data_IF_790266833517
#
_entry.id   IF_790266833517
#
_cell.length_a   1.000
_cell.length_b   1.000
_cell.length_c   1.000
_cell.angle_alpha   90.00
_cell.angle_beta   90.00
_cell.angle_gamma   90.00
#
_symmetry.space_group_name_H-M   'P 1'
#
loop_
_entity.id
_entity.type
_entity.pdbx_description
1 polymer ?
#
# COMPACT_ATOMS: atom_id res chain seq x y z
N UNK A 1 2.29 17.40 13.37
CA UNK A 1 2.73 17.38 11.97
C UNK A 1 2.48 15.75 12.11
N UNK A 2 1.35 15.41 11.12
CA UNK A 2 0.88 14.44 10.85
C UNK A 2 1.07 13.54 9.88
N UNK A 3 2.63 13.88 9.25
CA UNK A 3 3.86 12.95 8.50
C UNK A 3 3.67 12.29 9.20
N UNK A 4 3.25 10.74 9.35
CA UNK A 4 4.17 9.65 9.87
C UNK A 4 4.96 9.04 8.54
N UNK A 5 5.76 8.40 9.98
CA UNK A 5 7.00 7.06 9.03
C UNK A 5 6.25 5.57 8.86
N UNK A 6 6.03 5.11 7.86
CA UNK A 6 5.40 3.76 7.83
C UNK A 6 6.01 2.66 8.83
N UNK A 7 7.65 2.69 9.50
CA UNK A 7 7.93 2.16 10.62
C UNK A 7 7.06 2.28 11.77
N UNK A 8 6.37 3.75 12.55
CA UNK A 8 5.81 4.20 13.64
C UNK A 8 4.23 3.00 13.22
N UNK A 9 3.66 3.55 11.92
CA UNK A 9 2.18 3.03 11.95
C UNK A 9 2.16 1.82 11.92
N UNK A 10 3.25 1.32 11.47
CA UNK A 10 3.18 -0.23 11.45
C UNK A 10 3.54 -1.46 12.35
N UNK A 11 4.68 -0.67 12.97
CA UNK A 11 5.01 -1.38 14.48
C UNK A 11 3.96 -0.42 15.69
N UNK A 12 3.01 0.14 15.75
CA UNK A 12 1.40 0.59 16.61
C UNK A 12 0.86 -0.46 15.95
N UNK A 13 0.11 -0.72 14.82
CA UNK A 13 -0.40 -1.57 14.55
C UNK A 13 -0.19 -2.86 14.64
N UNK A 14 1.34 -3.75 14.83
CA UNK A 14 1.84 -4.91 15.02
C UNK A 14 1.70 -4.85 16.64
N UNK A 15 1.43 -3.82 17.20
CA UNK A 15 1.57 -3.86 18.68
C UNK A 15 0.52 -4.10 19.56
N UNK A 16 -1.07 -3.94 18.63
CA UNK A 16 -2.10 -3.64 18.98
C UNK A 16 -3.08 -4.39 18.19
N UNK A 17 -2.60 -5.54 17.26
CA UNK A 17 -2.48 -6.71 16.48
C UNK A 17 -4.05 -5.98 15.09
N UNK A 18 -3.69 -5.07 14.93
CA UNK A 18 -4.42 -4.23 13.90
C UNK A 18 -3.49 -4.15 12.69
N UNK A 19 -4.13 -3.88 11.27
CA UNK A 19 -3.41 -3.91 9.66
C UNK A 19 -3.92 -2.57 9.37
N UNK A 20 -3.08 -1.46 8.92
CA UNK A 20 -3.48 0.02 7.88
C UNK A 20 -3.69 -0.56 6.61
N UNK A 21 -4.66 0.30 6.11
CA UNK A 21 -4.88 0.56 5.13
C UNK A 21 -3.96 1.38 3.67
N UNK A 22 -3.27 0.78 2.85
CA UNK A 22 -2.58 1.25 1.95
C UNK A 22 -3.51 1.27 0.60
N UNK A 23 -3.86 2.72 0.26
CA UNK A 23 -4.92 2.76 -0.60
C UNK A 23 -4.14 3.79 -1.89
N UNK A 24 -4.38 3.18 -2.76
CA UNK A 24 -3.59 2.93 -4.11
C UNK A 24 -4.31 4.54 -4.91
N UNK A 25 -3.57 5.75 -4.94
CA UNK A 25 -4.26 7.05 -5.38
C UNK A 25 -4.13 7.13 -6.42
N UNK A 26 -4.84 7.43 -7.28
CA UNK A 26 -4.73 7.65 -8.97
C UNK A 26 -4.39 9.34 -9.31
N UNK A 27 -5.49 10.41 -8.58
CA UNK A 27 -5.10 11.88 -8.67
C UNK A 27 -5.96 11.94 -7.26
N UNK A 28 -5.99 13.35 -7.95
CA UNK A 28 -6.14 14.35 -6.35
C UNK A 28 -7.07 14.17 -5.38
N UNK A 29 -8.60 13.87 -6.07
CA UNK A 29 -10.07 13.62 -5.08
C UNK A 29 -9.91 12.07 -4.69
N UNK A 30 -8.92 11.26 -5.14
CA UNK A 30 -8.71 10.06 -3.88
C UNK A 30 -7.90 10.18 -3.21
N UNK A 31 -7.01 11.22 -2.79
CA UNK A 31 -5.76 10.92 -1.64
C UNK A 31 -6.75 11.86 -1.03
N UNK A 32 -7.31 13.12 -1.53
CA UNK A 32 -8.16 13.98 -0.38
C UNK A 32 -9.24 12.86 0.03
N UNK A 33 -9.70 12.38 0.07
CA UNK A 33 -10.97 11.61 0.11
C UNK A 33 -10.65 10.61 1.09
N UNK A 34 -9.40 9.64 0.80
CA UNK A 34 -8.77 8.95 1.87
C UNK A 34 -7.91 9.55 3.31
N UNK A 35 -7.70 10.98 2.74
CA UNK A 35 -7.46 11.60 3.97
C UNK A 35 -8.19 12.49 5.10
N UNK A 36 -9.12 12.54 4.42
CA UNK A 36 -10.48 13.13 4.94
C UNK A 36 -10.99 12.27 6.13
N UNK A 37 -11.55 10.48 5.39
CA UNK A 37 -11.77 9.71 5.57
C UNK A 37 -10.99 9.10 6.86
N UNK A 38 -9.89 9.02 6.99
CA UNK A 38 -8.33 8.88 7.94
C UNK A 38 -8.64 9.79 9.15
N UNK A 39 -9.22 11.31 8.79
CA UNK A 39 -9.55 12.31 9.69
C UNK A 39 -10.84 12.04 10.94
N UNK A 40 -11.61 11.98 9.79
CA UNK A 40 -13.48 11.42 10.60
C UNK A 40 -13.40 10.57 11.27
N UNK A 41 -12.57 9.18 10.82
CA UNK A 41 -12.37 8.03 11.59
C UNK A 41 -11.32 7.73 12.44
N UNK A 42 -10.56 8.84 12.61
CA UNK A 42 -8.92 9.21 13.46
C UNK A 42 -7.98 7.63 13.25
N UNK A 43 -8.17 7.40 12.21
CA UNK A 43 -7.35 6.12 12.28
C UNK A 43 -6.03 6.60 11.47
N UNK A 44 -4.82 5.69 11.25
CA UNK A 44 -3.90 6.02 10.00
C UNK A 44 -4.52 5.57 8.77
N UNK A 45 -3.50 6.18 7.87
CA UNK A 45 -3.67 5.65 6.49
C UNK A 45 -2.39 5.78 5.52
N UNK A 46 -2.24 4.72 5.17
CA UNK A 46 -0.99 5.09 3.82
C UNK A 46 -1.36 5.39 1.96
N UNK A 47 -0.96 6.94 2.18
CA UNK A 47 -1.50 7.38 0.81
C UNK A 47 -0.35 6.82 -0.62
N UNK A 48 -0.74 5.62 -1.29
CA UNK A 48 0.31 4.89 -2.18
C UNK A 48 0.09 5.68 -3.90
N UNK A 49 1.75 6.21 -3.89
CA UNK A 49 1.76 6.17 -5.34
C UNK A 49 2.27 5.23 -6.19
N UNK A 50 1.46 4.52 -6.84
CA UNK A 50 1.89 3.42 -7.48
C UNK A 50 2.22 3.43 -8.90
N UNK A 51 2.75 2.40 -9.64
CA UNK A 51 2.72 2.86 -11.30
C UNK A 51 1.94 3.58 -11.82
N UNK A 52 1.10 3.00 -11.91
CA UNK A 52 0.08 3.82 -12.42
C UNK A 52 -0.41 5.10 -12.49
N UNK A 53 -0.55 5.55 -10.62
CA UNK A 53 -0.18 7.13 -10.33
C UNK A 53 0.84 8.18 -11.11
N UNK A 54 1.99 7.33 -10.71
CA UNK A 54 3.30 7.86 -11.24
C UNK A 54 3.55 7.92 -13.25
N UNK A 55 2.52 7.02 -13.54
CA UNK A 55 2.43 7.39 -15.61
C UNK A 55 1.48 8.59 -15.74
N UNK A 56 1.47 9.17 -14.74
CA UNK A 56 -0.24 9.83 -15.24
C UNK A 56 0.21 11.24 -14.92
N UNK A 57 0.95 10.86 -13.29
CA UNK A 57 1.25 12.45 -12.36
C UNK A 57 2.38 12.36 -11.79
N UNK A 58 3.40 13.54 -12.31
CA UNK A 58 5.23 13.51 -11.78
C UNK A 58 5.26 13.19 -10.43
N UNK A 59 6.00 12.41 -9.99
CA UNK A 59 6.92 12.31 -8.14
C UNK A 59 6.55 13.76 -7.56
N UNK A 60 7.12 14.89 -8.31
CA UNK A 60 7.23 16.09 -7.33
C UNK A 60 5.71 16.65 -7.25
N UNK A 61 4.66 16.14 -7.88
CA UNK A 61 3.69 16.74 -7.95
C UNK A 61 2.91 15.90 -6.82
N UNK A 62 2.97 14.34 -7.14
CA UNK A 62 2.51 13.68 -6.23
C UNK A 62 2.87 13.78 -4.57
N UNK A 63 4.39 13.91 -4.47
CA UNK A 63 4.52 14.66 -3.39
C UNK A 63 4.64 15.35 -2.61
N UNK A 64 4.33 16.65 -3.14
CA UNK A 64 3.76 18.03 -2.41
C UNK A 64 2.41 17.44 -2.44
N UNK A 65 1.33 17.00 -3.18
CA UNK A 65 -0.01 16.40 -2.70
C UNK A 65 -0.31 16.19 -1.78
N UNK A 66 0.34 14.49 -1.27
CA UNK A 66 0.60 13.54 0.04
C UNK A 66 1.52 14.74 0.84
N UNK A 67 1.87 15.38 1.01
CA UNK A 67 2.58 16.05 2.39
C UNK A 67 1.36 17.08 2.58
N UNK A 68 0.54 17.87 1.73
CA UNK A 68 -0.28 19.18 2.02
C UNK A 68 -1.47 18.02 2.86
N UNK A 69 -2.15 17.06 2.33
CA UNK A 69 -3.10 16.39 3.11
C UNK A 69 -2.67 16.11 4.39
N UNK A 70 -1.46 15.28 4.63
CA UNK A 70 -0.78 15.59 5.92
C UNK A 70 -0.46 16.00 6.77
N UNK A 71 -0.30 17.21 6.05
CA UNK A 71 0.06 18.49 6.84
C UNK A 71 -1.58 18.88 7.38
N UNK A 72 -2.10 18.96 6.61
CA UNK A 72 -3.60 19.49 7.51
C UNK A 72 -4.65 18.46 8.38
N UNK A 73 -4.00 17.26 7.74
CA UNK A 73 -5.40 16.70 8.81
C UNK A 73 -4.29 15.67 10.17
N UNK A 74 -5.18 15.92 11.39
CA UNK A 74 -4.74 15.38 12.85
C UNK A 74 -4.79 13.68 12.86
N UNK A 75 -5.07 12.45 11.89
CA UNK A 75 -4.72 11.65 11.37
C UNK A 75 -3.39 11.66 11.19
N UNK A 76 -2.58 9.96 11.50
CA UNK A 76 -1.30 9.86 10.93
C UNK A 76 -1.59 9.38 9.78
N UNK A 77 -0.70 10.32 8.63
CA UNK A 77 -0.37 9.86 6.98
C UNK A 77 0.65 9.21 6.80
N UNK A 78 0.51 8.32 6.20
CA UNK A 78 1.94 8.20 5.54
C UNK A 78 2.28 8.58 3.91
N UNK A 79 3.13 8.96 3.41
CA UNK A 79 3.17 9.54 1.97
C UNK A 79 4.29 8.52 1.33
N UNK A 80 3.72 7.33 0.64
CA UNK A 80 4.52 6.12 0.27
C UNK A 80 4.36 6.00 -1.37
N UNK A 81 5.78 5.18 -1.87
CA UNK A 81 6.27 4.59 -3.30
C UNK A 81 5.97 4.00 -3.08
N UNK A 82 4.66 3.18 -4.16
CA UNK A 82 4.47 1.96 -4.21
C UNK A 82 4.92 1.43 -5.20
N UNK A 83 5.91 0.38 -5.30
CA UNK A 83 6.51 -0.71 -6.64
C UNK A 83 7.57 0.22 -7.16
N UNK A 84 8.62 0.92 -6.30
CA UNK A 84 9.55 1.86 -6.77
C UNK A 84 10.65 0.87 -8.07
N UNK A 85 11.03 0.73 -9.01
CA UNK A 85 11.71 -0.03 -9.33
C UNK A 85 13.17 -0.41 -9.80
N UNK A 86 13.43 1.22 -9.30
CA UNK A 86 14.97 1.76 -9.73
C UNK A 86 15.11 2.37 -7.92
N UNK A 87 16.50 2.73 -7.58
CA UNK A 87 17.44 3.07 -6.71
C UNK A 87 17.22 4.68 -7.29
N UNK A 88 17.09 5.11 -8.17
CA UNK A 88 16.67 6.47 -8.77
C UNK A 88 15.28 6.78 -8.76
N UNK A 89 14.60 5.99 -8.74
CA UNK A 89 12.69 6.66 -8.24
C UNK A 89 13.01 6.52 -6.74
N UNK A 90 13.63 5.76 -6.31
CA UNK A 90 13.22 5.87 -4.68
C UNK A 90 13.59 6.77 -4.00
N UNK A 91 15.08 6.98 -4.49
CA UNK A 91 15.51 8.67 -3.89
C UNK A 91 14.79 9.57 -4.28
N UNK A 92 14.28 9.80 -5.76
CA UNK A 92 13.36 11.03 -6.20
C UNK A 92 11.99 10.96 -5.64
N UNK A 93 11.67 9.70 -4.99
CA UNK A 93 10.19 10.18 -4.07
C UNK A 93 10.35 10.56 -2.89
N UNK A 94 11.91 10.24 -1.86
CA UNK A 94 12.28 10.65 -1.15
C UNK A 94 12.66 12.07 -0.92
N UNK A 95 13.26 12.72 -2.41
CA UNK A 95 13.63 14.13 -2.19
C UNK A 95 12.66 15.35 -2.65
N UNK A 96 11.47 14.81 -2.52
CA UNK A 96 10.32 15.18 -3.39
C UNK A 96 9.30 15.03 -1.90
N UNK A 97 9.39 14.61 -0.74
CA UNK A 97 8.78 14.76 0.36
C UNK A 97 8.07 13.48 0.94
N UNK A 98 8.10 12.27 0.10
CA UNK A 98 7.52 10.94 0.53
C UNK A 98 8.41 10.64 1.73
N UNK A 99 7.59 10.16 2.99
CA UNK A 99 8.21 9.77 4.11
C UNK A 99 8.27 7.97 4.29
N UNK A 100 8.49 7.09 3.06
CA UNK A 100 8.32 5.76 2.84
C UNK A 100 8.53 5.49 1.69
N UNK A 101 9.46 4.72 1.40
CA UNK A 101 9.42 4.63 -0.24
C UNK A 101 9.67 2.51 -0.25
N UNK A 102 8.54 2.23 -1.63
CA UNK A 102 8.99 1.19 -1.40
C UNK A 102 10.05 0.63 -2.64
N UNK A 103 10.83 -0.30 -2.69
CA UNK A 103 11.64 -0.65 -3.38
C UNK A 103 11.12 -2.69 -3.94
N UNK A 104 10.90 -2.45 -5.01
CA UNK A 104 9.97 -4.12 -5.44
C UNK A 104 11.48 -4.95 -6.45
N UNK A 105 12.21 -5.38 -5.62
CA UNK A 105 13.30 -6.07 -6.10
C UNK A 105 12.85 -7.72 -6.35
N UNK A 106 11.08 -7.92 -6.38
CA UNK A 106 11.05 -9.23 -6.41
C UNK A 106 11.26 -10.33 -7.34
N UNK A 107 11.91 -9.29 -9.15
CA UNK A 107 11.86 -9.95 -10.18
C UNK A 107 13.69 -10.63 -10.26
N UNK A 108 14.76 -9.86 -9.39
CA UNK A 108 15.38 -10.12 -9.44
C UNK A 108 16.27 -11.42 -8.28
N UNK A 109 17.30 -11.80 -8.85
CA UNK A 109 17.58 -12.93 -7.82
C UNK A 109 17.36 -12.67 -6.29
N UNK A 110 17.78 -13.36 -5.30
CA UNK A 110 18.04 -12.95 -3.69
C UNK A 110 18.85 -12.27 -3.54
N UNK A 111 20.19 -12.41 -3.83
CA UNK A 111 21.15 -11.63 -3.53
C UNK A 111 21.11 -10.41 -4.01
N UNK A 112 20.75 -10.32 -5.29
CA UNK A 112 20.64 -8.97 -5.95
C UNK A 112 19.64 -8.11 -5.18
N UNK A 113 18.04 -8.64 -4.70
CA UNK A 113 17.69 -7.96 -4.26
C UNK A 113 17.60 -7.90 -3.20
N UNK A 114 18.87 -8.32 -2.08
CA UNK A 114 19.03 -8.05 -0.63
C UNK A 114 19.93 -6.77 -1.09
N UNK A 115 21.23 -6.52 -1.73
CA UNK A 115 22.07 -5.91 -2.29
C UNK A 115 21.48 -4.44 -2.34
N UNK A 116 20.64 -4.27 -3.55
CA UNK A 116 19.56 -2.81 -3.56
C UNK A 116 18.94 -2.32 -2.83
N UNK A 117 18.10 -3.38 -2.06
CA UNK A 117 17.55 -3.29 -0.83
C UNK A 117 17.74 -2.28 0.08
N UNK A 118 18.99 -3.20 0.59
CA UNK A 118 20.07 -2.26 1.66
C UNK A 118 20.43 -0.90 0.92
N UNK A 119 21.11 -0.90 -0.04
CA UNK A 119 21.68 0.50 -0.28
C UNK A 119 20.29 0.82 -0.39
N UNK A 120 19.52 0.95 -0.41
CA UNK A 120 18.21 1.92 -0.90
C UNK A 120 17.42 2.19 0.91
N UNK A 121 17.96 1.23 1.84
CA UNK A 121 17.53 1.35 3.25
C UNK A 121 18.54 2.24 3.98
N UNK A 122 19.81 1.55 3.71
CA UNK A 122 21.02 3.16 4.11
C UNK A 122 20.99 4.25 3.55
N UNK A 123 20.09 4.79 2.57
CA UNK A 123 20.25 6.45 2.18
C UNK A 123 19.13 6.88 2.77
N UNK A 124 17.97 5.79 3.07
CA UNK A 124 16.47 6.61 2.99
C UNK A 124 16.56 7.04 5.19
N UNK A 125 17.22 5.74 5.34
CA UNK A 125 17.21 5.72 6.90
C UNK A 125 17.92 7.13 7.37
N UNK A 126 18.97 7.43 6.77
CA UNK A 126 19.84 8.48 6.61
C UNK A 126 19.06 10.29 7.09
N UNK A 127 17.80 9.81 6.47
CA UNK A 127 16.94 11.15 6.24
C UNK A 127 15.14 10.52 7.05
N UNK A 128 15.56 9.74 7.82
CA UNK A 128 14.58 9.30 8.47
C UNK A 128 13.10 8.75 7.59
N UNK A 129 13.54 8.34 6.63
CA UNK A 129 12.28 7.54 5.66
C UNK A 129 12.45 5.65 6.07
N UNK A 130 11.44 5.13 5.98
CA UNK A 130 10.73 4.09 6.07
C UNK A 130 11.15 3.46 4.72
N UNK A 131 11.60 2.04 4.19
CA UNK A 131 11.59 1.39 3.17
C UNK A 131 11.06 0.26 3.82
N UNK A 132 10.10 -0.19 2.69
CA UNK A 132 9.21 -1.11 2.34
C UNK A 132 10.51 -2.05 1.22
N UNK A 133 10.47 -3.30 1.45
CA UNK A 133 10.63 -4.13 0.37
C UNK A 133 10.23 -5.54 0.16
N UNK A 134 10.19 -6.27 -0.96
CA UNK A 134 9.44 -7.42 -1.83
C UNK A 134 10.20 -8.48 -1.33
N UNK A 135 9.57 -9.29 -0.93
CA UNK A 135 10.52 -10.76 -1.41
C UNK A 135 9.09 -12.06 -1.98
N UNK A 136 9.71 -12.94 -2.66
CA UNK A 136 8.52 -13.74 -3.41
C UNK A 136 7.79 -13.07 -4.77
N UNK A 137 6.83 -13.68 -4.98
CA UNK A 137 6.29 -12.58 -6.48
C UNK A 137 5.08 -12.31 -6.57
N UNK A 138 4.37 -11.27 -5.90
CA UNK A 138 2.87 -11.33 -6.24
C UNK A 138 2.66 -11.38 -7.95
N UNK A 139 1.74 -12.04 -8.35
CA UNK A 139 1.42 -12.38 -9.76
C UNK A 139 0.06 -10.95 -9.90
N UNK A 140 -0.63 -11.44 -10.61
CA UNK A 140 -1.27 -10.99 -11.46
C UNK A 140 -2.54 -11.41 -12.35
N UNK A 141 -4.25 -11.33 -11.86
CA UNK A 141 -4.95 -12.04 -12.57
C UNK A 141 -5.04 -12.93 -14.01
N UNK A 142 -4.53 -12.06 -14.94
CA UNK A 142 -4.26 -12.13 -16.23
C UNK A 142 -3.42 -12.28 -16.61
N UNK A 143 -2.10 -12.40 -16.37
CA UNK A 143 -0.42 -12.48 -16.02
C UNK A 143 0.02 -13.83 -15.41
N UNK A 144 1.35 -12.89 -15.26
CA UNK A 144 2.10 -13.70 -14.25
C UNK A 144 1.99 -14.09 -13.27
N UNK A 145 2.13 -15.93 -12.40
CA UNK A 145 1.68 -16.14 -11.63
C UNK A 145 2.01 -16.13 -10.19
N UNK A 146 2.00 -15.70 -9.12
CA UNK A 146 2.20 -15.62 -8.38
C UNK A 146 3.34 -16.78 -7.50
N UNK A 147 4.51 -16.40 -7.08
CA UNK A 147 6.05 -17.37 -6.57
C UNK A 147 5.34 -16.61 -4.96
N UNK A 148 5.29 -17.79 -4.10
CA UNK A 148 5.30 -18.20 -2.95
C UNK A 148 6.50 -17.64 -2.01
N UNK A 149 6.65 -16.90 -1.30
CA UNK A 149 7.70 -16.11 -0.44
C UNK A 149 8.27 -17.59 0.34
N UNK A 150 9.24 -18.12 0.03
CA UNK A 150 10.40 -18.66 1.23
C UNK A 150 10.36 -18.30 2.35
N UNK A 151 9.55 -18.97 3.81
CA UNK A 151 10.23 -18.39 4.77
C UNK A 151 11.43 -17.98 4.92
N UNK A 152 12.58 -18.97 5.33
CA UNK A 152 13.89 -19.21 5.10
C UNK A 152 14.54 -18.11 4.46
N UNK A 153 14.70 -17.77 3.40
CA UNK A 153 14.58 -16.35 2.63
C UNK A 153 14.07 -15.19 3.09
N UNK A 154 12.72 -15.00 3.56
CA UNK A 154 12.31 -13.91 4.08
C UNK A 154 12.99 -13.45 5.33
N UNK A 155 13.57 -14.42 6.09
CA UNK A 155 14.32 -14.06 7.12
C UNK A 155 15.75 -13.80 6.72
N UNK A 156 16.45 -14.41 6.07
CA UNK A 156 17.56 -13.58 5.54
C UNK A 156 17.76 -12.06 4.76
N UNK A 157 16.30 -12.38 4.48
CA UNK A 157 15.92 -10.44 3.47
C UNK A 157 15.84 -9.51 4.79
N UNK A 158 14.71 -10.19 6.01
CA UNK A 158 14.91 -8.91 7.05
C UNK A 158 16.27 -8.70 7.69
N UNK A 159 17.01 -9.90 7.78
CA UNK A 159 18.09 -9.64 8.45
C UNK A 159 19.39 -9.04 7.72
N UNK A 160 19.57 -8.72 6.59
CA UNK A 160 20.41 -8.14 5.49
C UNK A 160 19.97 -6.88 5.22
N UNK A 161 18.65 -6.91 4.88
CA UNK A 161 18.37 -5.23 4.42
C UNK A 161 18.06 -4.32 5.60
N UNK A 162 17.44 -4.85 6.84
CA UNK A 162 17.02 -4.23 7.96
C UNK A 162 15.53 -3.58 7.44
N UNK A 163 15.25 -3.56 6.53
CA UNK A 163 14.17 -3.15 6.20
C UNK A 163 12.64 -2.64 7.15
N UNK A 164 11.96 -1.96 7.33
CA UNK A 164 10.72 -1.32 8.30
C UNK A 164 9.64 -2.37 8.13
N UNK A 165 9.31 -2.88 6.67
CA UNK A 165 8.34 -3.65 6.37
C UNK A 165 8.84 -4.43 5.06
N UNK A 166 8.02 -5.95 4.79
CA UNK A 166 8.06 -6.65 4.18
C UNK A 166 6.60 -7.42 3.48
N UNK A 167 7.12 -6.71 2.25
CA UNK A 167 5.95 -7.20 1.51
C UNK A 167 5.85 -8.72 0.60
N UNK A 168 5.13 -9.76 1.04
CA UNK A 168 5.28 -10.98 0.77
C UNK A 168 4.34 -12.28 0.01
N UNK A 169 4.44 -13.08 -1.07
CA UNK A 169 3.42 -13.60 -1.79
C UNK A 169 3.02 -15.03 -0.97
N UNK A 170 1.86 -14.97 -0.55
CA UNK A 170 1.18 -15.96 0.45
C UNK A 170 0.08 -16.14 -0.46
N UNK A 171 -0.26 -16.57 -1.93
CA UNK A 171 -1.47 -16.86 -2.45
C UNK A 171 -2.12 -15.45 -3.06
N UNK A 172 -2.00 -14.45 -2.09
CA UNK A 172 -2.37 -13.52 -2.81
C UNK A 172 -2.27 -12.63 -4.20
N UNK A 173 -3.08 -12.06 -5.00
CA UNK A 173 -2.70 -11.67 -6.43
C UNK A 173 -3.19 -9.94 -6.87
N UNK A 174 -2.73 -9.69 -7.74
CA UNK A 174 -2.88 -8.20 -8.38
C UNK A 174 -3.94 -8.49 -8.99
N UNK A 175 -4.55 -7.11 -9.23
CA UNK A 175 -5.51 -6.80 -9.91
C UNK A 175 -7.13 -7.92 -10.16
N UNK A 176 -7.59 -8.86 -9.01
CA UNK A 176 -8.55 -9.71 -8.73
C UNK A 176 -9.77 -8.92 -8.56
N UNK A 177 -10.75 -8.78 -9.19
CA UNK A 177 -11.99 -8.35 -9.29
C UNK A 177 -12.88 -8.93 -8.31
N UNK A 178 -12.74 -10.27 -7.79
CA UNK A 178 -13.34 -11.35 -7.02
C UNK A 178 -12.71 -11.28 -5.92
N UNK A 179 -13.73 -11.57 -4.65
CA UNK A 179 -12.84 -11.87 -3.35
C UNK A 179 -12.46 -13.53 -3.27
N UNK A 180 -11.13 -14.26 -4.04
CA UNK A 180 -11.34 -15.37 -4.60
C UNK A 180 -9.96 -15.67 -4.12
N UNK A 181 -9.06 -14.53 -3.40
CA UNK A 181 -7.80 -15.34 -3.02
C UNK A 181 -7.69 -16.16 -2.03
N UNK A 182 -7.17 -17.56 -2.02
CA UNK A 182 -6.57 -18.36 -1.30
C UNK A 182 -5.32 -17.64 -0.25
N UNK A 183 -5.51 -16.99 0.72
CA UNK A 183 -4.11 -17.26 1.66
C UNK A 183 -3.99 -18.36 2.18
N UNK A 184 -2.20 -18.24 2.07
CA UNK A 184 -1.67 -19.83 2.83
C UNK A 184 -1.19 -19.09 4.18
N UNK A 185 -2.25 -19.35 4.93
CA UNK A 185 -1.77 -18.55 6.47
C UNK A 185 -0.62 -20.05 7.02
N UNK A 186 -0.38 -20.47 6.79
CA UNK A 186 1.11 -21.60 7.05
C UNK A 186 2.28 -20.91 6.67
N UNK A 187 2.25 -20.24 5.69
CA UNK A 187 3.29 -19.47 5.39
C UNK A 187 3.92 -18.36 5.65
N UNK A 188 2.75 -17.46 6.28
CA UNK A 188 2.59 -16.04 7.06
C UNK A 188 3.09 -16.50 8.13
N UNK A 189 2.37 -17.58 8.81
CA UNK A 189 3.06 -18.14 10.15
C UNK A 189 4.34 -18.38 10.37
N UNK A 190 4.78 -19.00 9.32
CA UNK A 190 6.43 -19.28 9.39
C UNK A 190 6.88 -18.07 8.81
N UNK A 191 6.88 -17.75 8.75
CA UNK A 191 7.42 -16.27 8.27
C UNK A 191 7.64 -15.34 9.51
N UNK A 192 6.78 -14.99 10.37
CA UNK A 192 6.46 -14.49 11.96
C UNK A 192 7.45 -14.85 12.84
N UNK A 193 7.46 -16.52 12.55
CA UNK A 193 8.39 -17.50 13.57
C UNK A 193 9.94 -17.08 13.46
N UNK A 194 10.15 -16.17 12.25
CA UNK A 194 11.32 -16.03 12.02
C UNK A 194 11.78 -14.75 11.60
N UNK A 195 11.18 -14.04 11.90
CA UNK A 195 11.75 -12.65 11.74
C UNK A 195 10.29 -11.53 12.41
N UNK A 196 10.97 -10.72 12.95
CA UNK A 196 10.30 -9.44 13.63
C UNK A 196 9.76 -8.03 12.60
N UNK A 197 9.59 -8.26 11.19
CA UNK A 197 9.96 -6.93 10.68
C UNK A 197 8.02 -7.12 10.14
N UNK A 198 7.56 -5.71 10.46
CA UNK A 198 5.79 -5.84 9.84
C UNK A 198 5.67 -6.93 8.31
N UNK A 199 4.40 -7.27 8.18
CA UNK A 199 4.42 -8.13 6.94
C UNK A 199 3.37 -7.20 6.65
N UNK A 200 3.96 -7.47 4.76
CA UNK A 200 2.70 -6.72 4.13
C UNK A 200 1.73 -7.34 2.80
N UNK A 201 0.43 -7.50 2.74
CA UNK A 201 0.36 -7.87 1.77
C UNK A 201 -0.32 -7.45 0.06
N UNK A 202 0.13 -7.49 -0.92
CA UNK A 202 -0.50 -6.73 -2.02
C UNK A 202 -1.44 -7.31 -2.67
N UNK A 203 -2.14 -6.83 -3.25
CA UNK A 203 -3.44 -7.41 -4.24
C UNK A 203 -4.66 -8.00 -2.98
N UNK A 204 -4.70 -7.15 -2.00
CA UNK A 204 -5.53 -7.78 -1.07
C UNK A 204 -7.25 -7.26 -1.62
N UNK A 205 -7.55 -6.57 -2.54
CA UNK A 205 -8.71 -6.64 -3.29
C UNK A 205 -9.42 -7.38 -3.27
N UNK A 206 -8.59 -8.84 -3.50
CA UNK A 206 -9.02 -10.06 -3.67
C UNK A 206 -9.31 -10.90 -2.50
N UNK A 207 -8.79 -10.62 -1.21
CA UNK A 207 -9.07 -11.11 -0.12
C UNK A 207 -10.45 -10.75 0.53
N UNK A 208 -11.30 -11.89 1.09
CA UNK A 208 -12.24 -11.75 1.82
C UNK A 208 -12.33 -11.09 3.09
N UNK A 209 -13.03 -10.12 3.30
CA UNK A 209 -13.22 -9.09 4.52
C UNK A 209 -12.90 -9.69 5.98
N UNK A 210 -13.73 -10.63 6.46
CA UNK A 210 -13.41 -11.40 7.45
C UNK A 210 -12.04 -12.49 7.51
N UNK A 211 -11.66 -12.90 6.37
CA UNK A 211 -10.48 -12.76 6.03
C UNK A 211 -9.33 -11.97 6.40
N UNK A 212 -9.27 -11.00 6.23
CA UNK A 212 -8.16 -9.57 6.08
C UNK A 212 -8.38 -9.26 7.87
N UNK A 213 -9.55 -9.39 8.35
CA UNK A 213 -9.64 -9.06 9.74
C UNK A 213 -8.99 -10.24 10.37
N UNK A 214 -9.06 -11.78 10.29
CA UNK A 214 -8.77 -12.44 10.86
C UNK A 214 -7.29 -12.46 10.92
N UNK A 215 -7.04 -12.16 9.41
CA UNK A 215 -4.77 -12.29 8.90
C UNK A 215 -4.36 -10.83 10.58
N UNK A 216 -4.65 -9.86 10.23
CA UNK A 216 -4.94 -8.75 10.75
C UNK A 216 -4.91 -8.93 12.27
N UNK A 217 -5.50 -9.60 12.79
CA UNK A 217 -5.91 -9.79 14.71
C UNK A 217 -5.10 -10.90 15.04
N UNK A 218 -5.12 -12.05 14.08
CA UNK A 218 -3.74 -13.14 14.52
C UNK A 218 -2.06 -13.43 13.91
N UNK A 219 -1.74 -12.44 13.14
CA UNK A 219 -0.65 -12.76 12.45
C UNK A 219 0.25 -10.98 12.70
N UNK A 220 1.07 -11.29 12.01
CA UNK A 220 2.27 -10.01 11.69
C UNK A 220 2.24 -9.05 10.45
N UNK A 221 0.74 -9.77 9.68
CA UNK A 221 0.50 -8.46 8.57
C UNK A 221 0.07 -7.17 9.05
N UNK A 222 0.50 -6.09 9.17
CA UNK A 222 0.13 -4.48 9.50
C UNK A 222 -0.33 -4.07 8.07
N UNK A 223 -0.07 -3.93 7.01
CA UNK A 223 -0.52 -3.22 5.92
C UNK A 223 -1.08 -4.22 4.92
N UNK A 224 -2.36 -3.44 4.40
CA UNK A 224 -2.85 -4.02 3.15
C UNK A 224 -2.82 -3.60 2.07
N UNK A 225 -2.30 -3.89 1.15
CA UNK A 225 -2.27 -2.57 -0.21
C UNK A 225 -4.01 -2.99 -1.38
N UNK A 226 -5.00 -2.03 -1.14
CA UNK A 226 -6.38 -2.04 -1.65
C UNK A 226 -6.34 -0.68 -2.90
N UNK A 227 -6.61 -1.43 -4.29
CA UNK A 227 -6.37 -0.87 -5.50
C UNK A 227 -7.69 -0.72 -6.25
N UNK A 228 -7.70 -2.16 -6.43
CA UNK A 228 -8.29 -2.44 -7.75
C UNK A 228 -10.24 -2.20 -7.09
N UNK A 229 -10.71 -2.55 -6.06
CA UNK A 229 -11.84 -2.27 -5.10
C UNK A 229 -12.17 -0.98 -5.66
N UNK A 230 -11.10 -0.22 -4.81
CA UNK A 230 -11.20 1.29 -4.96
C UNK A 230 -11.64 1.71 -6.65
N UNK A 231 -10.64 1.66 -8.06
CA UNK A 231 -11.01 1.42 -9.01
C UNK A 231 -12.14 1.03 -9.35
N UNK A 232 -12.75 -0.01 -9.23
CA UNK A 232 -14.11 -0.77 -9.42
C UNK A 232 -15.33 0.19 -8.91
N UNK A 233 -15.12 0.53 -7.63
CA UNK A 233 -15.91 1.36 -6.80
C UNK A 233 -16.08 2.72 -7.78
N UNK A 234 -14.93 3.45 -8.27
CA UNK A 234 -15.66 4.59 -8.56
C UNK A 234 -15.90 4.51 -10.11
N UNK A 235 -15.77 3.58 -10.76
CA UNK A 235 -15.93 3.22 -12.10
C UNK A 235 -17.64 3.07 -12.05
N UNK A 236 -18.40 2.43 -11.22
CA UNK A 236 -19.55 1.66 -11.35
C UNK A 236 -20.40 3.23 -10.48
N UNK A 237 -19.75 3.60 -9.80
CA UNK A 237 -20.70 4.89 -9.07
C UNK A 237 -20.54 5.84 -10.42
N UNK A 238 -19.65 6.01 -11.29
CA UNK A 238 -19.40 7.06 -12.26
C UNK A 238 -20.62 6.83 -13.70
N UNK A 239 -20.42 5.55 -13.45
CA UNK A 239 -21.47 4.92 -14.75
C UNK A 239 -22.97 5.25 -13.93
N UNK A 240 -23.46 4.52 -12.89
CA UNK A 240 -24.57 5.28 -12.02
C UNK A 240 -25.35 6.73 -12.09
N UNK A 241 -23.72 7.75 -12.11
CA UNK A 241 -24.38 9.07 -11.92
C UNK A 241 -24.77 9.37 -13.18
N UNK A 242 -23.20 8.95 -14.63
CA UNK A 242 -23.99 9.45 -15.69
C UNK A 242 -25.13 8.93 -16.11
N UNK A 243 -26.04 7.73 -15.88
CA UNK A 243 -27.15 7.06 -16.11
C UNK A 243 -28.31 7.53 -15.24
N UNK A 244 -27.77 8.81 -14.16
CA UNK A 244 -28.92 9.56 -13.52
C UNK A 244 -29.46 10.89 -14.11
N UNK A 245 -28.17 11.35 -14.67
CA UNK A 245 -27.82 12.57 -15.33
C UNK A 245 -27.28 12.65 -16.54
N UNK A 246 -28.42 11.99 -18.07
CA UNK A 246 -27.04 11.62 -18.95
C UNK A 246 -26.44 13.13 -19.68
N UNK A 247 -26.72 14.37 -19.38
CA UNK A 247 -26.47 15.86 -19.58
C UNK A 247 -25.72 16.47 -19.05
N UNK A 248 -25.21 15.80 -17.45
CA UNK A 248 -24.46 15.74 -16.92
C UNK A 248 -22.91 16.17 -17.37
N UNK A 249 -21.94 17.16 -17.39
CA UNK A 249 -20.71 17.55 -18.04
C UNK A 249 -20.18 18.17 -17.16
N UNK A 250 -20.00 18.24 -15.76
CA UNK A 250 -19.36 18.53 -14.70
C UNK A 250 -18.90 17.76 -13.71
N UNK A 251 -16.91 17.85 -14.38
CA UNK A 251 -16.01 16.67 -13.93
C UNK A 251 -16.04 17.08 -12.49
N UNK A 252 -16.02 17.65 -11.47
CA UNK A 252 -16.33 18.30 -10.70
C UNK A 252 -17.41 17.17 -9.74
N UNK A 253 -18.93 18.07 -10.14
CA UNK A 253 -19.90 17.02 -10.08
C UNK A 253 -19.60 15.25 -9.52
N UNK A 254 -19.15 15.01 -10.91
CA UNK A 254 -19.50 13.47 -10.84
C UNK A 254 -18.10 12.86 -10.49
N UNK A 255 -17.05 13.59 -10.24
CA UNK A 255 -15.98 13.28 -9.38
C UNK A 255 -16.22 13.30 -7.81
N UNK A 256 -16.77 14.20 -7.34
CA UNK A 256 -17.28 14.71 -6.39
C UNK A 256 -17.81 12.86 -5.46
N UNK A 257 -19.43 13.19 -6.53
CA UNK A 257 -20.07 11.49 -6.16
C UNK A 257 -19.39 10.17 -5.81
N UNK A 258 -17.81 9.97 -6.43
CA UNK A 258 -17.76 8.99 -6.69
C UNK A 258 -16.51 8.54 -5.06
N UNK A 259 -16.36 10.24 -4.89
CA UNK A 259 -15.52 10.40 -3.67
C UNK A 259 -16.14 9.84 -2.38
N UNK A 260 -17.41 10.22 -2.19
CA UNK A 260 -18.91 9.63 -0.48
C UNK A 260 -18.63 8.61 -0.61
N UNK A 261 -18.67 7.59 -1.94
CA UNK A 261 -18.62 6.45 -1.48
C UNK A 261 -17.66 5.54 -0.86
N UNK A 262 -16.27 5.97 -0.81
CA UNK A 262 -14.90 5.74 -0.69
C UNK A 262 -15.32 5.55 1.00
N UNK A 263 -15.89 6.47 1.41
CA UNK A 263 -15.85 6.91 2.99
C UNK A 263 -17.26 5.98 3.47
N UNK A 264 -18.18 5.19 3.40
CA UNK A 264 -19.17 5.01 4.17
C UNK A 264 -18.34 2.73 3.84
N UNK A 265 -18.07 2.47 2.43
CA UNK A 265 -17.88 1.25 3.07
C UNK A 265 -16.47 0.99 3.85
N UNK A 266 -15.62 1.74 3.82
CA UNK A 266 -14.56 2.14 4.40
C UNK A 266 -14.19 2.47 5.96
N UNK A 267 -15.59 2.91 6.22
CA UNK A 267 -16.24 3.00 7.88
C UNK A 267 -16.30 1.82 8.17
N UNK A 268 -17.18 0.61 7.31
CA UNK A 268 -17.55 -0.44 8.15
C UNK A 268 -16.54 -1.81 7.75
N UNK A 269 -15.53 -1.61 7.32
CA UNK A 269 -14.52 -2.50 7.16
C UNK A 269 -13.36 -2.25 8.42
#
# INVERSE_FOLDING_TARGET
MTIASLSEVLQEAKKNNYAVAGLVVLGWEDARCYADTAEELKVPVILQAGPGCRANTPLPVIGKMFRYLAEQSSSPIVCHLDHGYTKEECLQAIDNGFSSVMFDGSKLSINENVDKTSEIVELAHKQNISVEGEIGFVGYNDGAKSQSTDPEEAKTFAELTKCDAMAISAGNVHLQTNKSSSIDMQVIKKIETLTEVPLVLHGSSGIDDTLKRTIANTTNVCKFNIGTELRKTFGDTLREEIVKDPNTYDRIKLINSTCLLYTSDAADE
#
